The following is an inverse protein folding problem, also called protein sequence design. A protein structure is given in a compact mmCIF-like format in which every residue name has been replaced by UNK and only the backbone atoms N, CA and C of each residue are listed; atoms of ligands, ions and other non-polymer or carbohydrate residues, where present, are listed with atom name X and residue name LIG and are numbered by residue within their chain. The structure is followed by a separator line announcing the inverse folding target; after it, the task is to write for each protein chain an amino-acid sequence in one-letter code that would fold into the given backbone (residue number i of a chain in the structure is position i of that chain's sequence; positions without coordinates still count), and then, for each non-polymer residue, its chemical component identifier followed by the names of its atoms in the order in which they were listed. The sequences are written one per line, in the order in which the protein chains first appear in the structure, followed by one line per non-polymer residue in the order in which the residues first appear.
data_IF_565584587869
#
_entry.id   IF_565584587869
#
_cell.length_a   1.000
_cell.length_b   1.000
_cell.length_c   1.000
_cell.angle_alpha   90.00
_cell.angle_beta   90.00
_cell.angle_gamma   90.00
#
_symmetry.space_group_name_H-M   'P 1'
#
loop_
_entity.id
_entity.type
_entity.pdbx_description
1 polymer ?
#
# COMPACT_ATOMS: atom_id res chain seq x y z
N UNK A 1 -0.72 25.58 5.92
CA UNK A 1 -0.82 24.31 6.10
C UNK A 1 -0.67 23.24 4.78
N UNK A 2 0.42 22.33 5.21
CA UNK A 2 1.01 21.22 4.16
C UNK A 2 -0.70 20.39 4.39
N UNK A 3 -0.89 20.06 3.82
CA UNK A 3 -1.67 18.77 3.59
C UNK A 3 -0.84 17.93 4.01
N UNK A 4 -1.59 17.52 4.72
CA UNK A 4 -1.33 16.14 6.07
C UNK A 4 -2.08 14.50 5.33
N UNK A 5 -2.88 14.67 4.30
CA UNK A 5 -3.58 13.52 3.63
C UNK A 5 -2.21 12.12 3.92
N UNK A 6 -2.63 11.13 4.39
CA UNK A 6 -1.74 10.28 3.90
C UNK A 6 -1.36 9.22 2.38
N UNK A 7 -0.58 8.85 2.07
CA UNK A 7 -0.97 8.55 0.38
C UNK A 7 -1.56 7.44 0.31
N UNK A 8 -1.69 6.50 1.17
CA UNK A 8 -2.11 5.35 1.58
C UNK A 8 -3.19 4.87 2.61
N UNK A 9 -4.26 4.39 2.45
CA UNK A 9 -4.88 3.50 3.45
C UNK A 9 -5.03 2.26 3.62
N UNK A 10 -5.77 1.79 5.20
CA UNK A 10 -5.86 0.55 5.55
C UNK A 10 -6.31 -0.19 4.43
N UNK A 11 -6.09 -1.89 3.73
CA UNK A 11 -6.51 -2.10 2.99
C UNK A 11 -6.24 -1.66 1.75
N UNK A 12 -5.42 -0.72 1.56
CA UNK A 12 -4.99 -0.34 -0.10
C UNK A 12 -4.15 -2.01 -0.39
N UNK A 13 -4.28 -1.74 -1.98
CA UNK A 13 -3.45 -2.78 -2.41
C UNK A 13 -2.39 -1.52 -3.22
N UNK A 14 -0.98 -2.02 -3.29
CA UNK A 14 0.23 -1.50 -3.57
C UNK A 14 0.96 -2.30 -4.45
N UNK A 15 1.61 -1.84 -5.23
CA UNK A 15 2.90 -2.36 -6.07
C UNK A 15 4.12 -1.09 -5.31
N UNK A 16 5.53 -1.88 -5.20
CA UNK A 16 6.46 -1.28 -4.52
C UNK A 16 7.47 -0.67 -5.87
N UNK A 17 7.51 0.66 -6.02
CA UNK A 17 8.21 1.22 -6.44
C UNK A 17 9.80 1.34 -6.28
N UNK A 18 10.17 1.65 -5.17
CA UNK A 18 11.34 1.35 -4.56
C UNK A 18 11.35 1.83 -2.98
N UNK A 19 12.17 1.07 -2.25
CA UNK A 19 12.70 1.25 -0.84
C UNK A 19 14.05 1.60 -0.42
N UNK A 20 14.43 3.27 -0.20
CA UNK A 20 15.51 3.68 -0.21
C UNK A 20 16.09 3.69 0.96
N UNK A 21 17.72 3.38 1.33
CA UNK A 21 18.19 3.06 2.60
C UNK A 21 17.86 2.07 3.69
N UNK A 22 17.15 0.99 3.14
CA UNK A 22 16.58 -0.21 4.01
C UNK A 22 17.88 -1.11 3.91
N UNK A 23 18.64 -1.74 4.72
CA UNK A 23 19.59 -2.57 4.47
C UNK A 23 19.08 -4.31 4.33
N UNK A 24 17.44 -4.41 4.35
CA UNK A 24 17.00 -5.57 3.69
C UNK A 24 15.93 -4.91 2.95
N UNK A 25 15.70 -4.76 1.76
CA UNK A 25 14.63 -4.06 1.49
C UNK A 25 13.75 -4.96 0.48
N UNK A 26 12.75 -4.91 0.43
CA UNK A 26 11.38 -5.26 -0.53
C UNK A 26 11.48 -4.75 -1.89
N UNK A 27 11.98 -6.67 -2.45
CA UNK A 27 12.27 -6.19 -4.18
C UNK A 27 11.45 -4.86 -4.62
N UNK A 28 11.84 -3.81 -5.55
CA UNK A 28 10.53 -3.19 -6.57
C UNK A 28 9.85 -4.17 -7.29
N UNK A 29 8.55 -4.01 -7.22
CA UNK A 29 7.57 -4.66 -8.37
C UNK A 29 6.94 -5.57 -7.26
N UNK A 30 7.12 -5.97 -6.12
CA UNK A 30 6.64 -6.70 -5.10
C UNK A 30 5.50 -5.88 -4.82
N UNK A 31 4.17 -6.43 -4.51
CA UNK A 31 2.69 -6.04 -4.46
C UNK A 31 2.49 -6.17 -2.96
N UNK A 32 1.30 -5.82 -2.02
CA UNK A 32 1.27 -5.92 -0.80
C UNK A 32 -0.04 -5.47 -0.62
N UNK A 33 -0.50 -5.49 0.99
CA UNK A 33 -1.58 -4.95 1.31
C UNK A 33 -1.16 -3.81 2.34
N UNK A 34 -1.64 -3.06 2.68
CA UNK A 34 -2.03 -2.04 3.84
C UNK A 34 -2.74 -2.20 4.88
N UNK A 35 -1.98 -2.94 6.00
CA UNK A 35 -2.66 -3.06 7.00
C UNK A 35 -2.96 -2.56 8.16
N UNK A 36 -2.88 -1.04 8.25
CA UNK A 36 -3.08 0.08 8.98
C UNK A 36 -3.23 1.48 8.83
N UNK A 37 -4.04 1.62 9.51
CA UNK A 37 -3.80 3.38 8.75
C UNK A 37 -2.32 4.07 8.59
N UNK A 38 -2.16 4.82 7.91
CA UNK A 38 -0.72 5.86 8.20
C UNK A 38 -0.27 6.26 9.32
N UNK A 39 0.85 6.70 9.82
CA UNK A 39 0.93 8.01 10.85
C UNK A 39 2.16 8.62 10.25
N UNK A 40 2.14 9.96 10.56
CA UNK A 40 3.01 10.96 10.21
C UNK A 40 3.71 11.25 11.32
N UNK A 41 5.21 11.01 11.02
CA UNK A 41 6.27 11.45 11.92
C UNK A 41 7.42 12.38 11.49
N UNK A 42 8.18 12.78 11.76
CA UNK A 42 9.01 13.79 11.07
C UNK A 42 9.20 14.05 9.47
N UNK A 43 8.10 14.41 8.99
CA UNK A 43 7.96 14.66 7.70
C UNK A 43 7.80 13.23 6.90
N UNK A 44 7.65 12.13 7.49
CA UNK A 44 7.09 11.30 6.72
C UNK A 44 5.99 10.35 6.89
N UNK A 45 5.46 9.10 6.32
CA UNK A 45 4.47 8.43 6.86
C UNK A 45 5.21 7.43 6.73
N UNK A 46 4.79 6.30 8.01
CA UNK A 46 5.45 5.25 8.43
C UNK A 46 3.77 4.38 7.88
N UNK A 47 4.05 3.61 6.92
CA UNK A 47 2.82 2.81 6.09
C UNK A 47 3.12 1.28 6.09
N UNK A 48 2.54 0.76 7.05
CA UNK A 48 2.39 -0.84 7.18
C UNK A 48 2.22 -1.21 6.40
N UNK A 49 2.89 -2.51 6.08
CA UNK A 49 2.53 -3.28 4.67
C UNK A 49 2.64 -4.76 5.01
N UNK A 50 1.76 -5.71 5.19
CA UNK A 50 1.83 -7.04 4.25
C UNK A 50 2.23 -7.26 3.12
N UNK A 51 3.00 -7.64 2.68
CA UNK A 51 4.01 -8.10 0.98
C UNK A 51 3.48 -9.12 1.02
N UNK A 52 3.09 -9.29 -0.49
CA UNK A 52 2.32 -10.98 -1.34
C UNK A 52 3.51 -12.21 -0.87
N UNK A 53 5.35 -11.93 -0.80
CA UNK A 53 6.12 -12.43 -0.86
C UNK A 53 6.85 -12.53 0.85
N UNK A 54 5.73 -12.42 1.41
CA UNK A 54 5.12 -13.22 2.77
C UNK A 54 6.03 -12.18 3.70
N UNK A 55 6.78 -11.16 3.24
CA UNK A 55 7.12 -10.22 4.14
C UNK A 55 6.14 -9.77 5.01
N UNK A 56 6.34 -8.54 6.40
CA UNK A 56 5.70 -7.42 7.14
C UNK A 56 6.61 -6.75 7.16
N UNK A 57 6.79 -5.20 6.55
CA UNK A 57 7.91 -4.16 6.75
C UNK A 57 7.25 -3.31 6.60
N UNK A 58 7.00 -2.01 7.01
CA UNK A 58 6.39 -0.62 6.77
C UNK A 58 7.37 0.42 5.86
N UNK A 59 6.63 0.64 5.03
CA UNK A 59 7.14 1.84 4.19
C UNK A 59 7.68 2.93 5.25
N UNK A 60 8.75 4.08 4.49
CA UNK A 60 8.65 5.39 5.12
C UNK A 60 8.75 6.42 3.77
N UNK A 61 7.63 6.68 3.89
CA UNK A 61 7.09 7.53 2.60
C UNK A 61 6.87 9.31 2.89
N UNK A 62 7.48 10.06 2.52
CA UNK A 62 8.91 9.80 1.04
C UNK A 62 10.43 9.29 2.17
N UNK A 63 11.64 8.75 2.11
CA UNK A 63 11.50 8.49 0.47
C UNK A 63 11.36 7.19 -0.33
N UNK A 64 10.14 6.11 0.66
CA UNK A 64 9.95 5.40 -0.02
C UNK A 64 9.09 5.35 -1.26
N UNK A 65 8.78 4.51 -2.11
CA UNK A 65 7.72 5.04 -3.35
C UNK A 65 6.91 3.51 -3.90
N UNK A 66 5.78 3.95 -3.90
CA UNK A 66 4.98 3.07 -4.21
C UNK A 66 3.49 3.34 -5.11
N UNK A 67 2.93 2.81 -5.68
CA UNK A 67 1.36 2.83 -6.44
C UNK A 67 0.61 2.10 -6.33
N UNK A 68 -0.75 2.63 -5.61
CA UNK A 68 -2.43 2.28 -5.71
C UNK A 68 -2.22 1.31 -7.08
N UNK A 69 -2.54 -0.06 -6.95
CA UNK A 69 -2.30 -0.66 -7.94
C UNK A 69 -4.11 -1.26 -7.75
N UNK A 70 -5.18 -1.21 -8.75
CA UNK A 70 -6.38 -1.42 -8.23
C UNK A 70 -6.60 -2.80 -8.31
N UNK A 71 -7.37 -3.43 -7.20
CA UNK A 71 -8.26 -4.71 -7.17
C UNK A 71 -9.24 -4.83 -8.40
N UNK A 72 -8.04 -6.30 -9.23
CA UNK A 72 -8.51 -6.59 -10.42
C UNK A 72 -9.89 -6.76 -9.69
N UNK A 73 -10.96 -6.02 -10.36
CA UNK A 73 -12.39 -6.19 -10.35
C UNK A 73 -12.68 -7.50 -11.11
N UNK A 74 -12.82 -8.85 -10.84
CA UNK A 74 -13.67 -9.75 -11.17
C UNK A 74 -14.68 -9.70 -10.51
N UNK A 75 -15.75 -8.90 -10.91
CA UNK A 75 -17.42 -9.47 -10.68
C UNK A 75 -17.63 -10.29 -10.00
N UNK A 76 -18.01 -10.44 -8.61
CA UNK A 76 -18.43 -11.87 -8.21
C UNK A 76 -20.07 -12.13 -9.12
N UNK A 77 -20.91 -11.34 -10.11
CA UNK A 77 -21.70 -11.46 -10.45
C UNK A 77 -22.83 -10.84 -9.93
N UNK A 78 -22.68 -9.80 -8.63
CA UNK A 78 -23.55 -8.75 -8.15
C UNK A 78 -22.88 -7.64 -8.04
N UNK A 79 -21.97 -6.99 -9.04
CA UNK A 79 -21.67 -5.57 -8.93
C UNK A 79 -20.47 -5.47 -8.26
N UNK A 80 -19.65 -6.93 -7.12
CA UNK A 80 -18.54 -6.69 -6.44
C UNK A 80 -17.05 -7.16 -7.27
N UNK A 81 -16.52 -6.48 -6.59
CA UNK A 81 -14.70 -6.98 -6.68
C UNK A 81 -14.56 -8.08 -5.50
N UNK A 82 -13.88 -9.72 -6.36
CA UNK A 82 -14.07 -10.82 -5.74
C UNK A 82 -12.75 -10.82 -4.58
N UNK A 83 -12.17 -9.93 -5.26
CA UNK A 83 -10.92 -9.66 -4.04
C UNK A 83 -10.79 -9.08 -3.38
N UNK A 84 -11.66 -7.97 -3.24
CA UNK A 84 -12.17 -7.04 -2.06
C UNK A 84 -13.19 -6.48 -1.88
N UNK A 85 -14.57 -7.10 -2.40
CA UNK A 85 -16.20 -6.55 -2.08
C UNK A 85 -16.32 -5.20 -1.94
N UNK A 86 -15.53 -4.23 -2.49
CA UNK A 86 -15.79 -3.01 -3.53
C UNK A 86 -16.83 -3.38 -4.40
N UNK A 87 -17.95 -2.08 -4.66
CA UNK A 87 -18.64 -2.11 -5.90
C UNK A 87 -17.77 -1.77 -6.73
N UNK A 88 -18.27 -2.44 -7.74
CA UNK A 88 -17.49 -2.14 -9.42
C UNK A 88 -18.55 -1.21 -9.82
N UNK A 89 -18.32 0.53 -10.11
CA UNK A 89 -18.99 1.62 -10.10
C UNK A 89 -19.05 1.52 -12.16
#
# INVERSE_FOLDING_TARGET
MTDRTPPFHDGDRIRLIGMVDDPAPVPPGTEGTVTGEPTFFEGSWDVPVRWDNGRTLSMVVPPDSATKIRCRHRDDGRGRCIDCGAFID
#
